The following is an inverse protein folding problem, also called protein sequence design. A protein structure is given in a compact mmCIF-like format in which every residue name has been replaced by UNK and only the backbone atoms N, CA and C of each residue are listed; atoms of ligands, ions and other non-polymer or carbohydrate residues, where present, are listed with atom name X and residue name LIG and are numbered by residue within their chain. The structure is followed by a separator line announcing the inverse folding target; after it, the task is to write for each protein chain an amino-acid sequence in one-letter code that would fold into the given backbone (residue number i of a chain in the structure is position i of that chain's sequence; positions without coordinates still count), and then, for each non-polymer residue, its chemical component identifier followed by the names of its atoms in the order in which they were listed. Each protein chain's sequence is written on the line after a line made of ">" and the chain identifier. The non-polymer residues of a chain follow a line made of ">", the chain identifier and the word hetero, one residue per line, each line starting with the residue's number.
data_IF_230514230565
#
_entry.id   IF_230514230565
#
_cell.length_a   1.000
_cell.length_b   1.000
_cell.length_c   1.000
_cell.angle_alpha   90.00
_cell.angle_beta   90.00
_cell.angle_gamma   90.00
#
_symmetry.space_group_name_H-M   'P 1'
#
loop_
_entity.id
_entity.type
_entity.pdbx_description
1 polymer ?
#
# COMPACT_ATOMS: atom_id res chain seq x y z
N UNK A 1 -3.69 8.47 -56.08
CA UNK A 1 -2.45 9.08 -55.10
C UNK A 1 -3.30 9.49 -53.49
N UNK A 2 -4.16 10.53 -53.60
CA UNK A 2 -4.57 10.91 -51.97
C UNK A 2 -5.64 9.80 -51.18
N UNK A 3 -5.73 8.45 -51.61
CA UNK A 3 -6.17 7.57 -50.76
C UNK A 3 -4.89 7.25 -49.92
N UNK A 4 -3.89 6.54 -50.39
CA UNK A 4 -2.81 6.10 -50.04
C UNK A 4 -2.40 7.27 -48.65
N UNK A 5 -2.55 8.39 -49.34
CA UNK A 5 -1.85 9.49 -48.08
C UNK A 5 -2.57 9.81 -46.78
N UNK A 6 -3.78 9.35 -46.97
CA UNK A 6 -4.99 9.53 -45.83
C UNK A 6 -4.92 8.21 -45.02
N UNK A 7 -4.91 7.20 -45.51
CA UNK A 7 -4.72 5.81 -44.85
C UNK A 7 -3.05 6.16 -44.43
N UNK A 8 -1.89 5.97 -44.80
CA UNK A 8 -0.62 6.50 -43.72
C UNK A 8 -0.98 7.44 -43.23
N UNK A 9 -1.44 8.43 -43.10
CA UNK A 9 -1.34 9.69 -42.09
C UNK A 9 -2.39 9.18 -40.68
N UNK A 10 -3.43 8.64 -41.37
CA UNK A 10 -4.42 7.81 -40.38
C UNK A 10 -3.57 6.74 -39.62
N UNK A 11 -2.66 5.72 -39.86
CA UNK A 11 -2.26 4.40 -39.47
C UNK A 11 -0.58 5.01 -38.51
N UNK A 12 -0.25 6.37 -38.68
CA UNK A 12 0.23 7.06 -38.28
C UNK A 12 0.20 7.99 -36.48
N UNK A 13 -1.52 8.49 -36.86
CA UNK A 13 -1.78 9.26 -35.77
C UNK A 13 -2.52 7.85 -34.64
N UNK A 14 -3.16 6.88 -35.36
CA UNK A 14 -3.41 6.07 -34.42
C UNK A 14 -2.40 5.10 -33.92
N UNK A 15 -0.98 5.18 -34.54
CA UNK A 15 0.01 4.30 -34.01
C UNK A 15 0.79 5.42 -32.52
N UNK A 16 0.92 6.39 -32.90
CA UNK A 16 1.19 7.52 -31.82
C UNK A 16 0.18 7.65 -30.53
N UNK A 17 -1.21 7.84 -31.10
CA UNK A 17 -1.82 7.25 -30.08
C UNK A 17 -2.08 5.68 -29.14
N UNK A 18 -2.04 4.99 -29.52
CA UNK A 18 -1.60 3.44 -29.14
C UNK A 18 -0.46 3.76 -28.11
N UNK A 19 0.55 4.26 -29.21
CA UNK A 19 1.85 4.21 -28.79
C UNK A 19 1.97 4.84 -27.06
N UNK A 20 1.04 5.98 -27.10
CA UNK A 20 1.19 6.75 -25.59
C UNK A 20 -0.09 6.13 -24.75
N UNK A 21 -0.96 5.50 -25.39
CA UNK A 21 -2.13 4.91 -24.26
C UNK A 21 -1.34 3.75 -23.87
N UNK A 22 -0.31 2.81 -24.48
CA UNK A 22 0.62 1.79 -23.77
C UNK A 22 1.28 2.28 -22.87
N UNK A 23 2.12 3.56 -23.19
CA UNK A 23 3.26 4.30 -22.62
C UNK A 23 2.55 3.97 -20.46
N UNK A 24 1.39 4.91 -20.91
CA UNK A 24 0.07 5.16 -19.74
C UNK A 24 0.11 4.57 -19.01
N UNK A 25 -0.80 3.11 -19.84
CA UNK A 25 -0.74 2.08 -19.08
C UNK A 25 0.08 1.25 -18.26
N UNK A 26 1.20 0.99 -18.69
CA UNK A 26 2.58 0.70 -18.62
C UNK A 26 2.52 1.47 -16.82
N UNK A 27 2.81 2.85 -17.29
CA UNK A 27 3.02 3.32 -15.82
C UNK A 27 2.00 3.11 -14.70
N UNK A 28 0.47 3.13 -14.90
CA UNK A 28 -0.27 2.42 -14.37
C UNK A 28 -0.09 1.64 -13.20
N UNK A 29 0.00 0.34 -14.32
CA UNK A 29 0.53 -0.78 -13.95
C UNK A 29 1.48 -1.28 -13.09
N UNK A 30 2.89 -0.42 -13.41
CA UNK A 30 3.71 -0.89 -12.69
C UNK A 30 3.29 0.25 -11.24
N UNK A 31 2.43 1.45 -10.92
CA UNK A 31 2.03 1.93 -9.41
C UNK A 31 1.15 0.62 -8.79
N UNK A 32 0.54 0.27 -9.93
CA UNK A 32 -0.68 -0.95 -8.93
C UNK A 32 0.40 -1.66 -8.21
N UNK A 33 0.85 -2.39 -9.30
CA UNK A 33 2.34 -3.32 -8.74
C UNK A 33 2.76 -3.17 -7.32
N UNK A 34 3.18 -1.56 -7.25
CA UNK A 34 4.14 -1.04 -6.49
C UNK A 34 3.14 -1.00 -5.09
N UNK A 35 1.66 -0.89 -4.84
CA UNK A 35 1.29 -0.52 -4.25
C UNK A 35 0.82 -2.36 -3.53
N UNK A 36 0.28 -3.28 -4.58
CA UNK A 36 0.54 -4.49 -3.84
C UNK A 36 1.49 -4.93 -3.10
N UNK A 37 2.93 -4.92 -3.94
CA UNK A 37 3.95 -5.17 -3.13
C UNK A 37 4.42 -4.92 -1.78
N UNK A 38 3.81 -3.00 -1.68
CA UNK A 38 3.63 -2.68 -0.51
C UNK A 38 2.29 -2.89 0.74
N UNK A 39 1.78 -3.75 0.14
CA UNK A 39 0.56 -3.96 0.82
C UNK A 39 0.75 -5.52 1.36
N UNK A 40 1.41 -6.68 0.61
CA UNK A 40 1.39 -7.85 0.97
C UNK A 40 2.82 -7.92 1.83
N UNK A 41 3.82 -6.74 1.50
CA UNK A 41 4.86 -6.62 2.71
C UNK A 41 4.03 -6.52 4.05
N UNK A 42 3.03 -5.23 4.23
CA UNK A 42 2.38 -4.76 5.17
C UNK A 42 1.79 -5.90 5.89
N UNK A 43 1.17 -6.70 5.16
CA UNK A 43 0.59 -8.42 5.80
C UNK A 43 1.63 -8.98 6.46
N UNK A 44 3.06 -9.47 5.76
CA UNK A 44 3.87 -9.81 5.85
C UNK A 44 4.71 -9.39 7.97
N UNK A 45 4.65 -8.04 7.99
CA UNK A 45 5.61 -7.48 9.07
C UNK A 45 4.57 -7.42 9.80
N UNK A 46 2.87 -7.28 9.68
CA UNK A 46 1.99 -7.14 10.34
C UNK A 46 1.84 -8.50 11.42
N UNK A 47 2.01 -9.34 10.82
CA UNK A 47 2.00 -11.37 10.92
C UNK A 47 2.80 -11.22 12.07
N UNK A 48 3.77 -11.27 11.34
CA UNK A 48 5.35 -11.58 12.10
C UNK A 48 5.18 -10.79 13.44
N UNK A 49 4.99 -9.55 13.31
CA UNK A 49 4.72 -8.45 15.11
C UNK A 49 4.03 -8.86 15.87
N UNK A 50 2.61 -9.47 15.32
CA UNK A 50 1.60 -9.93 15.69
C UNK A 50 1.97 -11.50 16.62
N UNK A 51 2.12 -12.06 16.03
CA UNK A 51 2.75 -13.56 16.47
C UNK A 51 3.83 -13.12 17.71
N UNK A 52 4.94 -12.89 17.36
CA UNK A 52 6.22 -12.64 17.45
C UNK A 52 5.21 -11.92 19.30
N UNK A 53 4.31 -10.82 19.38
CA UNK A 53 3.65 -10.23 20.61
C UNK A 53 2.82 -11.23 21.61
N UNK A 54 2.05 -12.47 20.45
CA UNK A 54 1.24 -13.23 21.15
C UNK A 54 2.35 -14.16 21.57
N UNK A 55 3.26 -14.92 20.97
CA UNK A 55 4.41 -15.73 21.38
C UNK A 55 4.72 -15.24 23.09
N UNK A 56 4.97 -13.74 23.21
CA UNK A 56 5.53 -13.45 24.25
C UNK A 56 4.76 -12.84 25.45
N UNK A 57 3.40 -12.57 24.96
CA UNK A 57 2.64 -12.68 26.17
C UNK A 57 1.72 -14.02 26.94
N UNK A 58 2.09 -15.16 25.74
CA UNK A 58 2.00 -16.33 26.70
C UNK A 58 3.34 -16.58 27.44
N UNK A 59 4.10 -16.30 27.42
CA UNK A 59 5.74 -16.29 28.40
C UNK A 59 5.41 -15.79 29.13
N UNK A 60 5.26 -14.15 29.33
CA UNK A 60 4.92 -13.50 30.64
C UNK A 60 3.72 -13.55 31.29
N UNK A 61 3.03 -13.82 30.41
CA UNK A 61 1.71 -14.03 31.53
C UNK A 61 0.73 -12.47 31.91
N UNK A 62 1.35 -11.65 30.93
CA UNK A 62 0.54 -10.24 31.42
C UNK A 62 0.54 -9.48 30.17
N UNK A 63 -0.49 -9.03 30.30
CA UNK A 63 -0.95 -7.78 29.73
C UNK A 63 -2.15 -8.51 28.21
N UNK A 64 -2.20 -7.26 27.51
CA UNK A 64 -3.05 -7.75 26.32
C UNK A 64 -2.50 -7.25 25.15
N UNK A 65 -2.94 -8.24 24.00
CA UNK A 65 -2.48 -8.37 22.91
C UNK A 65 -3.65 -7.50 21.81
N UNK A 66 -2.74 -6.41 21.14
CA UNK A 66 -3.88 -5.93 20.10
C UNK A 66 -4.77 -7.08 19.13
N UNK A 67 -5.83 -6.87 18.53
CA UNK A 67 -5.89 -7.40 17.35
C UNK A 67 -4.80 -7.57 15.95
N UNK A 68 -4.89 -8.57 15.16
CA UNK A 68 -3.87 -8.61 13.55
C UNK A 68 -4.33 -7.23 13.03
N UNK A 69 -5.45 -7.25 13.11
CA UNK A 69 -5.70 -6.25 12.36
C UNK A 69 -5.04 -4.77 12.67
N UNK A 70 -5.38 -4.56 13.28
CA UNK A 70 -4.32 -3.03 14.31
C UNK A 70 -2.99 -3.03 13.72
N UNK A 71 -1.99 -4.57 13.90
CA UNK A 71 -1.02 -4.32 13.29
C UNK A 71 -0.94 -3.92 11.87
N UNK A 72 -1.70 -4.67 11.32
CA UNK A 72 -1.78 -4.51 9.52
C UNK A 72 -2.03 -2.81 9.73
N UNK A 73 -3.25 -2.36 9.82
CA UNK A 73 -3.25 -1.28 9.71
C UNK A 73 -2.25 0.03 10.05
N UNK A 74 -1.41 -0.64 11.02
CA UNK A 74 -0.25 0.26 11.55
C UNK A 74 0.83 0.06 10.45
N UNK A 75 1.13 -0.84 9.41
CA UNK A 75 2.22 -1.13 8.65
C UNK A 75 1.28 -0.47 7.15
N UNK A 76 0.40 -0.40 7.01
CA UNK A 76 -0.64 0.58 6.25
C UNK A 76 -0.47 1.80 5.95
N UNK A 77 0.03 2.60 6.89
CA UNK A 77 0.34 4.02 7.29
C UNK A 77 2.12 4.02 7.21
N UNK A 78 2.23 3.36 8.37
CA UNK A 78 4.14 3.13 7.82
C UNK A 78 5.02 2.97 7.00
N UNK A 79 4.41 1.95 5.88
CA UNK A 79 5.39 1.40 4.47
C UNK A 79 5.40 2.26 3.58
N UNK A 80 4.43 3.29 3.21
CA UNK A 80 4.32 4.62 2.49
C UNK A 80 5.32 5.67 2.97
N UNK A 81 5.82 5.84 3.99
CA UNK A 81 6.10 6.80 4.65
C UNK A 81 7.99 6.45 4.68
N UNK A 82 8.23 4.94 4.85
CA UNK A 82 8.69 4.48 4.60
C UNK A 82 9.95 4.55 3.20
N UNK A 83 8.66 4.08 2.17
CA UNK A 83 9.05 3.76 1.10
C UNK A 83 9.42 5.11 0.10
N UNK A 84 8.56 6.30 0.57
CA UNK A 84 9.35 8.04 0.11
C UNK A 84 10.06 8.43 1.18
N UNK A 85 10.75 8.12 2.28
CA UNK A 85 11.77 8.88 2.87
C UNK A 85 11.09 9.82 3.74
N UNK A 86 9.62 9.63 4.05
CA UNK A 86 9.38 10.76 4.78
C UNK A 86 8.80 10.39 6.27
N UNK A 87 9.58 9.35 6.60
CA UNK A 87 9.63 8.85 8.12
C UNK A 87 10.24 9.84 8.90
N UNK A 88 9.61 11.02 9.35
CA UNK A 88 9.96 11.83 10.55
C UNK A 88 9.65 11.67 12.08
N UNK A 89 9.76 12.38 12.95
CA UNK A 89 9.18 11.81 14.52
C UNK A 89 7.45 12.68 13.79
N UNK A 90 7.50 13.29 13.33
CA UNK A 90 5.91 14.19 13.59
C UNK A 90 4.97 13.39 12.81
N UNK A 91 5.43 12.92 11.87
CA UNK A 91 4.65 11.75 11.19
C UNK A 91 4.60 10.54 11.79
N UNK A 92 5.52 10.14 12.37
CA UNK A 92 5.60 8.86 13.69
C UNK A 92 4.38 8.81 14.75
N UNK A 93 4.41 10.61 15.51
CA UNK A 93 3.21 10.44 16.30
C UNK A 93 1.81 10.55 15.57
N UNK A 94 1.65 11.12 14.66
CA UNK A 94 0.54 10.84 13.40
C UNK A 94 0.14 9.63 13.72
N UNK A 95 0.57 8.58 12.75
CA UNK A 95 0.67 7.59 12.60
C UNK A 95 0.10 6.70 14.09
N UNK A 96 0.90 6.97 15.44
CA UNK A 96 0.44 6.30 16.34
C UNK A 96 -0.75 6.68 16.86
N UNK A 97 -0.96 8.16 16.65
CA UNK A 97 -2.29 8.83 17.24
C UNK A 97 -3.74 8.36 15.97
N UNK A 98 -3.41 8.12 14.96
CA UNK A 98 -4.80 7.57 14.15
C UNK A 98 -4.66 5.98 14.85
N UNK A 99 -3.61 5.10 14.52
CA UNK A 99 -3.72 4.18 15.45
C UNK A 99 -4.58 3.81 17.04
N UNK A 100 -3.97 4.90 17.82
CA UNK A 100 -5.17 5.08 18.85
C UNK A 100 -6.18 5.39 18.45
N UNK A 101 -6.61 5.43 17.88
CA UNK A 101 -8.15 6.04 17.37
C UNK A 101 -8.43 4.97 17.00
N UNK A 102 -8.24 4.09 15.66
CA UNK A 102 -8.61 3.08 15.48
C UNK A 102 -9.08 1.92 16.81
N UNK A 103 -8.05 1.84 17.71
CA UNK A 103 -8.02 1.07 18.55
C UNK A 103 -9.39 1.22 19.55
N UNK A 104 -9.75 2.49 19.58
CA UNK A 104 -10.19 3.23 20.84
C UNK A 104 -12.16 3.14 20.10
N UNK A 105 -11.90 3.33 18.74
CA UNK A 105 -13.29 3.40 17.96
C UNK A 105 -13.82 1.99 17.46
N UNK A 106 -12.87 0.78 17.47
CA UNK A 106 -13.28 -0.59 17.11
C UNK A 106 -14.35 -1.06 17.72
N UNK A 107 -15.43 -1.43 17.44
CA UNK A 107 -16.76 -1.88 18.02
C UNK A 107 -16.27 -3.09 18.53
N UNK A 108 -16.23 -3.61 19.78
CA UNK A 108 -16.20 -4.74 20.59
C UNK A 108 -16.81 -5.89 19.83
N UNK A 109 -16.18 -6.65 18.97
CA UNK A 109 -16.63 -7.92 18.77
C UNK A 109 -16.88 -8.85 19.93
N UNK A 110 -18.70 -9.05 20.03
CA UNK A 110 -19.32 -9.45 21.75
C UNK A 110 -19.28 -10.50 21.02
#
# INVERSE_FOLDING_TARGET
>A
MQWISVVATSAVISASVSGLLTLWNAHLQRRVEERKRIAEFAMKMAFSEWEAHTALMKQVGRGSVLPPEIYFYRYSLLLPLLDKGELTPEKMAEVDAAVQHMVETKPQRQ
#
